data_IF_677761985754
#
_entry.id   IF_677761985754
#
_cell.length_a   1.000
_cell.length_b   1.000
_cell.length_c   1.000
_cell.angle_alpha   90.00
_cell.angle_beta   90.00
_cell.angle_gamma   90.00
#
_symmetry.space_group_name_H-M   'P 1'
#
loop_
_entity.id
_entity.type
_entity.pdbx_description
1 polymer ?
#
# COMPACT_ATOMS: atom_id res chain seq x y z
N UNK A 1 15.22 -5.31 -35.58
CA UNK A 1 15.59 -3.85 -34.88
C UNK A 1 14.05 -4.15 -33.69
N UNK A 2 13.88 -4.00 -32.49
CA UNK A 2 12.95 -3.42 -31.87
C UNK A 2 13.29 -4.64 -30.45
N UNK A 3 14.32 -3.97 -29.84
CA UNK A 3 14.81 -4.71 -28.37
C UNK A 3 14.75 -3.70 -27.41
N UNK A 4 14.24 -2.48 -27.56
CA UNK A 4 14.59 -2.14 -26.52
C UNK A 4 13.66 -1.09 -25.64
N UNK A 5 12.16 -1.37 -25.97
CA UNK A 5 11.25 -1.09 -25.24
C UNK A 5 10.84 -1.65 -24.24
N UNK A 6 11.07 -3.28 -23.95
CA UNK A 6 10.59 -3.98 -22.76
C UNK A 6 10.73 -4.03 -21.41
N UNK A 7 11.96 -3.33 -21.56
CA UNK A 7 12.65 -2.62 -20.23
C UNK A 7 12.45 -1.80 -19.35
N UNK A 8 11.14 -0.99 -19.51
CA UNK A 8 10.65 0.35 -18.46
C UNK A 8 9.32 0.95 -18.40
N UNK A 9 8.53 -0.24 -18.26
CA UNK A 9 7.35 -0.52 -17.75
C UNK A 9 6.55 -1.57 -16.55
N UNK A 10 7.65 -2.27 -16.08
CA UNK A 10 7.47 -3.41 -15.40
C UNK A 10 7.97 -2.85 -13.86
N UNK A 11 8.12 -1.57 -13.64
CA UNK A 11 9.08 -1.10 -12.62
C UNK A 11 7.88 -0.28 -11.00
N UNK A 12 6.85 -0.27 -11.66
CA UNK A 12 5.61 0.57 -10.69
C UNK A 12 5.53 -0.26 -9.65
N UNK A 13 5.30 -1.18 -9.52
CA UNK A 13 4.77 -2.28 -8.15
C UNK A 13 5.99 -3.07 -7.67
N UNK A 14 6.29 -3.75 -8.70
CA UNK A 14 7.85 -4.30 -8.81
C UNK A 14 8.65 -4.00 -7.98
N UNK A 15 8.95 -1.95 -7.83
CA UNK A 15 9.82 -1.50 -7.12
C UNK A 15 9.53 -1.67 -5.63
N UNK A 16 8.07 -1.23 -5.54
CA UNK A 16 7.64 -1.58 -4.12
C UNK A 16 7.48 -2.68 -3.41
N UNK A 17 7.46 -3.92 -3.83
CA UNK A 17 7.55 -5.69 -3.40
C UNK A 17 8.86 -5.95 -3.91
N UNK A 18 9.63 -5.91 -4.77
CA UNK A 18 11.15 -6.39 -4.91
C UNK A 18 12.17 -5.75 -4.84
N UNK A 19 12.21 -3.94 -4.81
CA UNK A 19 12.83 -3.75 -3.99
C UNK A 19 12.83 -4.25 -2.18
N UNK A 20 12.32 -4.75 -2.03
CA UNK A 20 12.03 -5.42 -0.54
C UNK A 20 12.31 -6.91 -0.04
N UNK A 21 12.21 -7.59 -1.03
CA UNK A 21 12.21 -9.20 -1.37
C UNK A 21 14.05 -9.06 -1.70
N UNK A 22 14.37 -8.17 -2.67
CA UNK A 22 16.00 -9.24 -3.32
C UNK A 22 17.00 -7.84 -2.49
N UNK A 23 16.38 -6.42 -1.59
CA UNK A 23 17.76 -5.92 -1.15
C UNK A 23 18.19 -6.59 0.35
N UNK A 24 18.36 -7.78 0.48
CA UNK A 24 19.41 -8.22 1.76
C UNK A 24 20.23 -7.58 2.27
N UNK A 25 20.86 -6.19 1.40
CA UNK A 25 21.94 -5.23 1.68
C UNK A 25 21.21 -4.32 3.20
N UNK A 26 21.70 -4.90 4.41
CA UNK A 26 21.88 -4.14 5.28
C UNK A 26 23.37 -3.00 5.01
N UNK A 27 23.51 -2.04 4.86
CA UNK A 27 24.18 -1.29 5.03
C UNK A 27 24.08 0.26 4.60
N UNK A 28 23.53 1.00 5.21
CA UNK A 28 23.65 2.69 5.15
C UNK A 28 22.56 3.22 6.34
N UNK A 29 23.86 4.12 7.18
CA UNK A 29 22.86 5.09 8.33
C UNK A 29 21.95 4.98 8.41
N UNK A 30 20.94 4.39 9.00
CA UNK A 30 19.78 5.46 8.86
C UNK A 30 19.64 6.83 10.04
N UNK A 31 20.08 7.47 8.98
CA UNK A 31 19.37 8.94 9.27
C UNK A 31 18.30 9.36 9.55
N UNK A 32 18.17 8.76 11.11
CA UNK A 32 16.77 9.25 11.43
C UNK A 32 16.36 10.63 11.28
N UNK A 33 15.81 11.23 10.03
CA UNK A 33 15.31 12.79 9.71
C UNK A 33 14.42 12.71 11.23
N UNK A 34 15.04 13.61 11.56
CA UNK A 34 14.71 14.65 12.82
C UNK A 34 13.15 15.49 12.15
N UNK A 35 11.91 15.05 12.18
CA UNK A 35 10.87 15.86 11.63
C UNK A 35 10.94 17.53 11.94
N UNK A 36 10.83 17.82 10.59
CA UNK A 36 10.69 19.42 10.84
C UNK A 36 10.04 20.02 11.81
N UNK A 37 11.20 20.97 12.79
CA UNK A 37 10.93 21.42 13.87
C UNK A 37 9.21 22.34 13.33
N UNK A 38 8.48 22.71 14.50
CA UNK A 38 7.15 23.04 14.20
C UNK A 38 7.14 24.36 14.15
N UNK A 39 6.44 24.54 12.89
CA UNK A 39 6.51 25.98 12.60
C UNK A 39 5.77 26.90 13.62
N UNK A 40 6.00 28.45 13.78
CA UNK A 40 5.48 29.20 14.34
C UNK A 40 4.02 29.76 13.83
N UNK A 41 3.25 29.01 14.56
CA UNK A 41 1.85 29.30 13.93
C UNK A 41 1.12 28.62 13.50
N UNK A 42 1.54 28.29 12.26
CA UNK A 42 0.52 27.79 10.76
C UNK A 42 0.83 26.31 10.95
N UNK A 43 1.93 26.18 12.04
CA UNK A 43 1.81 23.95 11.38
C UNK A 43 1.48 23.57 12.71
N UNK A 44 -0.12 24.14 13.55
CA UNK A 44 -0.73 23.37 14.79
C UNK A 44 -1.10 21.97 13.91
N UNK A 45 -1.38 21.29 12.79
CA UNK A 45 -1.80 20.14 12.93
C UNK A 45 -0.09 18.88 12.30
N UNK A 46 1.19 19.69 12.63
CA UNK A 46 2.37 19.04 11.98
C UNK A 46 2.88 17.92 13.52
N UNK A 47 2.97 17.10 12.90
CA UNK A 47 3.45 16.13 14.27
C UNK A 47 3.47 15.11 14.27
N UNK A 48 3.69 14.11 15.35
CA UNK A 48 3.30 12.16 15.36
C UNK A 48 2.14 12.46 16.10
N UNK A 49 1.38 11.50 15.17
CA UNK A 49 0.03 11.27 15.50
C UNK A 49 -0.10 9.74 16.02
N UNK A 50 -0.83 9.31 17.22
CA UNK A 50 -1.11 8.01 17.54
C UNK A 50 -2.15 7.43 16.12
N UNK A 51 -1.96 6.51 15.75
CA UNK A 51 -2.41 5.43 14.69
C UNK A 51 -2.25 3.89 14.86
N UNK A 52 -2.85 3.03 15.14
CA UNK A 52 -2.95 1.79 15.47
C UNK A 52 -4.39 1.31 14.75
N UNK A 53 -4.26 0.83 13.90
CA UNK A 53 -5.26 0.13 12.95
C UNK A 53 -5.80 -0.88 14.12
N UNK A 54 -6.95 -0.63 14.37
CA UNK A 54 -8.41 -1.60 15.04
C UNK A 54 -8.95 -2.57 14.50
N UNK A 55 -8.59 -2.81 12.44
CA UNK A 55 -9.30 -3.83 12.26
C UNK A 55 -8.94 -4.07 11.05
N UNK A 56 -8.92 -4.50 10.52
CA UNK A 56 -8.26 -4.68 9.08
C UNK A 56 -9.25 -5.86 7.82
N UNK A 57 -9.76 -5.25 6.96
CA UNK A 57 -10.70 -6.20 5.65
C UNK A 57 -10.02 -6.46 4.30
N UNK A 58 -9.96 -8.01 4.16
CA UNK A 58 -9.56 -7.69 2.79
C UNK A 58 -10.56 -8.42 2.06
N UNK A 59 -10.90 -7.72 0.61
CA UNK A 59 -11.67 -8.14 -0.18
C UNK A 59 -11.16 -8.49 -1.43
N UNK A 60 -11.91 -9.25 -2.31
CA UNK A 60 -11.73 -9.47 -3.91
C UNK A 60 -13.12 -9.64 -4.34
N UNK A 61 -13.30 -8.63 -5.72
CA UNK A 61 -14.02 -9.09 -6.39
C UNK A 61 -13.98 -9.81 -7.81
N UNK A 62 -15.16 -11.47 -8.09
CA UNK A 62 -14.80 -11.49 -9.17
C UNK A 62 -16.14 -11.67 -9.66
N UNK A 63 -16.90 -12.29 -9.29
CA UNK A 63 -18.43 -12.90 -9.39
C UNK A 63 -19.39 -11.80 -8.40
N UNK A 64 -19.03 -12.30 -6.99
CA UNK A 64 -20.20 -11.29 -5.95
C UNK A 64 -18.30 -10.60 -5.40
N UNK A 65 -18.72 -9.65 -4.65
CA UNK A 65 -17.71 -9.39 -3.77
C UNK A 65 -17.51 -10.27 -2.62
N UNK A 66 -15.95 -10.48 -2.35
CA UNK A 66 -15.80 -11.66 -0.50
C UNK A 66 -15.01 -10.51 0.32
N UNK A 67 -15.67 -10.52 1.54
CA UNK A 67 -14.91 -9.82 2.22
C UNK A 67 -14.33 -10.56 3.53
N UNK A 68 -13.66 -10.66 4.20
CA UNK A 68 -13.36 -11.16 5.65
C UNK A 68 -12.32 -10.17 6.39
N UNK A 69 -12.81 -9.95 7.61
CA UNK A 69 -12.03 -9.69 8.77
C UNK A 69 -11.02 -10.07 8.98
N UNK A 70 -9.65 -9.75 9.31
CA UNK A 70 -8.79 -10.60 9.34
C UNK A 70 -7.67 -10.29 10.41
N UNK A 71 -7.06 -10.80 11.60
CA UNK A 71 -6.38 -10.34 12.72
C UNK A 71 -5.31 -9.36 12.24
N UNK A 72 -5.17 -8.35 12.97
CA UNK A 72 -3.71 -7.25 12.93
C UNK A 72 -2.46 -8.26 12.80
N UNK A 73 -2.27 -9.39 13.57
CA UNK A 73 -0.79 -9.95 13.86
C UNK A 73 -1.22 -10.66 12.20
N UNK A 74 -1.45 -10.99 10.97
CA UNK A 74 -1.57 -11.75 10.37
C UNK A 74 -1.16 -10.72 8.74
N UNK A 75 -0.91 -9.52 9.27
CA UNK A 75 -0.34 -8.14 8.03
C UNK A 75 1.07 -9.06 7.80
N UNK A 76 1.09 -8.69 6.90
CA UNK A 76 2.64 -9.13 5.93
C UNK A 76 3.21 -8.28 6.81
N UNK A 77 4.64 -8.42 7.34
CA UNK A 77 6.20 -7.20 8.29
C UNK A 77 5.78 -6.66 7.13
N UNK A 78 6.42 -6.34 6.18
CA UNK A 78 6.40 -5.48 5.04
C UNK A 78 5.36 -4.64 5.28
N UNK A 79 3.83 -4.59 5.04
CA UNK A 79 2.38 -3.85 4.97
C UNK A 79 2.58 -3.68 6.31
N UNK A 80 2.70 -4.31 7.62
CA UNK A 80 2.66 -3.52 8.94
C UNK A 80 3.62 -2.60 9.29
N UNK A 81 5.13 -2.44 9.01
CA UNK A 81 5.95 -1.52 9.11
C UNK A 81 5.45 -0.27 8.80
N UNK A 82 4.79 -0.44 7.72
CA UNK A 82 3.82 1.29 7.17
C UNK A 82 2.60 1.55 8.21
N UNK A 83 1.63 0.67 8.27
CA UNK A 83 0.14 1.06 9.01
C UNK A 83 0.25 0.30 10.56
N UNK A 84 1.09 0.49 11.28
CA UNK A 84 0.92 0.00 12.63
C UNK A 84 1.87 0.90 13.00
N UNK A 85 2.85 1.79 12.90
CA UNK A 85 3.30 3.01 13.86
C UNK A 85 2.75 4.24 13.92
N UNK A 86 2.88 5.49 14.89
CA UNK A 86 2.70 6.68 14.81
C UNK A 86 3.14 6.94 13.51
N UNK A 87 1.92 7.83 12.53
CA UNK A 87 2.38 8.50 11.39
C UNK A 87 2.58 10.26 11.68
N UNK A 88 3.47 10.90 10.56
CA UNK A 88 4.03 12.04 10.60
C UNK A 88 3.00 12.88 9.77
N UNK A 89 2.01 13.68 10.24
CA UNK A 89 1.31 14.74 9.46
C UNK A 89 2.32 16.13 9.55
N UNK A 90 2.30 16.28 8.28
CA UNK A 90 2.93 17.82 8.15
C UNK A 90 1.77 18.50 7.03
N UNK A 91 1.83 19.51 7.66
CA UNK A 91 0.89 20.52 7.02
C UNK A 91 1.91 21.50 5.74
N UNK A 92 1.61 21.46 4.50
CA UNK A 92 2.69 22.13 3.18
C UNK A 92 1.88 23.30 3.60
N UNK A 93 0.62 23.19 3.37
CA UNK A 93 -0.34 24.94 3.50
C UNK A 93 -1.82 24.65 4.14
N UNK A 94 -1.42 25.33 5.47
CA UNK A 94 -2.49 25.40 6.52
C UNK A 94 -3.95 25.98 5.73
N UNK A 95 -3.78 27.13 4.90
CA UNK A 95 -4.58 27.98 4.22
C UNK A 95 -6.02 26.54 3.36
N UNK A 96 -5.16 26.09 2.42
CA UNK A 96 -5.95 25.06 1.63
C UNK A 96 -6.08 23.53 2.16
N UNK A 97 -5.42 23.53 3.38
CA UNK A 97 -5.36 21.87 4.39
C UNK A 97 -4.49 21.23 3.40
N UNK A 98 -3.88 21.56 2.18
CA UNK A 98 -2.68 20.86 1.66
C UNK A 98 -1.60 20.20 2.95
N UNK A 99 -1.76 18.76 3.09
CA UNK A 99 -0.91 18.18 4.01
C UNK A 99 0.20 16.96 3.63
N UNK A 100 1.00 16.18 3.77
CA UNK A 100 1.72 15.01 4.06
C UNK A 100 1.66 14.22 5.17
N UNK A 101 0.96 12.83 5.15
CA UNK A 101 1.16 11.99 5.86
C UNK A 101 2.30 11.01 5.30
N UNK A 102 3.31 10.56 6.33
CA UNK A 102 4.52 10.13 6.08
C UNK A 102 4.19 8.47 7.41
N UNK A 103 4.82 7.62 7.00
CA UNK A 103 5.28 6.69 7.95
C UNK A 103 6.31 7.49 8.92
N UNK A 104 6.66 6.06 9.88
CA UNK A 104 7.26 6.46 11.27
C UNK A 104 8.86 6.91 10.73
N UNK A 105 9.33 6.41 9.34
CA UNK A 105 10.68 6.81 9.16
C UNK A 105 11.22 7.55 7.98
N UNK A 106 9.81 8.48 7.75
CA UNK A 106 9.24 9.70 6.93
C UNK A 106 10.14 9.37 5.53
N UNK A 107 9.93 8.02 5.17
CA UNK A 107 10.50 7.75 3.63
C UNK A 107 9.38 7.32 3.21
N UNK A 108 8.19 7.18 2.85
CA UNK A 108 6.63 7.89 2.20
C UNK A 108 5.77 8.50 2.86
N UNK A 109 5.68 9.19 2.10
CA UNK A 109 4.85 10.66 1.75
C UNK A 109 3.50 10.79 1.07
N UNK A 110 2.10 10.52 1.74
CA UNK A 110 1.29 10.61 0.39
C UNK A 110 0.67 12.17 1.02
N UNK A 111 0.31 12.92 -0.10
CA UNK A 111 -0.44 13.97 0.05
C UNK A 111 -1.78 13.75 0.13
N UNK A 112 -2.35 14.70 0.83
CA UNK A 112 -3.80 14.48 1.73
C UNK A 112 -4.40 15.67 1.62
N UNK A 113 -5.17 15.87 2.29
CA UNK A 113 -6.11 17.35 2.51
C UNK A 113 -6.48 17.07 4.04
N UNK A 114 -5.85 18.22 4.84
CA UNK A 114 -6.55 18.42 6.04
C UNK A 114 -6.80 19.26 6.59
N UNK A 115 -7.79 19.72 7.02
CA UNK A 115 -8.98 20.46 6.95
C UNK A 115 -8.92 21.23 8.24
N UNK A 116 -8.98 22.29 8.39
CA UNK A 116 -8.90 22.90 9.76
C UNK A 116 -10.47 22.37 11.13
N UNK A 117 -11.15 21.76 10.25
CA UNK A 117 -12.50 20.84 11.07
C UNK A 117 -12.11 19.88 11.88
N UNK A 118 -10.89 19.19 11.57
CA UNK A 118 -10.39 17.92 11.89
C UNK A 118 -10.80 16.59 10.54
N UNK A 119 -11.28 17.22 9.65
CA UNK A 119 -11.40 16.04 8.56
C UNK A 119 -10.29 15.99 7.71
N UNK A 120 -9.84 14.57 7.32
CA UNK A 120 -9.09 13.86 5.95
C UNK A 120 -9.46 13.37 5.45
N UNK A 121 -9.04 13.73 4.25
CA UNK A 121 -9.11 12.74 2.99
C UNK A 121 -7.83 12.95 2.18
N UNK A 122 -7.73 11.51 1.27
CA UNK A 122 -6.74 11.52 -0.08
C UNK A 122 -7.43 10.06 -0.68
N UNK A 123 -7.44 10.85 -2.04
CA UNK A 123 -7.90 9.73 -3.28
C UNK A 123 -6.62 10.14 -4.42
N UNK A 124 -6.11 8.65 -4.06
CA UNK A 124 -5.10 8.62 -5.45
C UNK A 124 -5.72 7.60 -6.13
N UNK A 125 -6.09 7.54 -7.88
CA UNK A 125 -5.97 6.55 -8.85
C UNK A 125 -4.77 6.42 -9.48
N UNK A 126 -4.15 5.37 -9.90
CA UNK A 126 -2.98 5.27 -10.15
C UNK A 126 -3.37 4.74 -11.54
N UNK A 127 -2.22 5.51 -12.70
CA UNK A 127 -2.37 5.34 -14.10
C UNK A 127 -2.37 3.84 -14.45
N UNK A 128 -3.41 3.59 -14.77
CA UNK A 128 -3.60 1.98 -15.28
C UNK A 128 -1.93 1.73 -15.91
N UNK A 129 -1.62 0.36 -16.06
CA UNK A 129 -0.04 0.06 -16.47
C UNK A 129 -0.80 -1.52 -17.34
N UNK A 130 -0.06 -1.51 -18.10
CA UNK A 130 0.09 -3.47 -18.26
C UNK A 130 0.43 -4.27 -17.58
N UNK A 131 -0.40 -5.37 -17.16
CA UNK A 131 -0.03 -6.34 -15.91
C UNK A 131 0.87 -6.88 -16.52
N UNK A 132 0.45 -8.04 -17.23
CA UNK A 132 1.41 -8.65 -18.17
C UNK A 132 0.92 -8.42 -19.30
N UNK A 133 -0.19 -8.69 -19.87
CA UNK A 133 -0.77 -8.45 -21.45
C UNK A 133 -0.51 -7.36 -21.42
N UNK A 134 -0.86 -6.33 -22.71
CA UNK A 134 -1.20 -5.45 -23.14
C UNK A 134 -2.58 -4.76 -22.96
N UNK A 135 -3.54 -6.07 -23.12
CA UNK A 135 -5.06 -6.17 -22.66
C UNK A 135 -5.43 -6.19 -21.57
N UNK A 136 -4.45 -6.15 -20.61
CA UNK A 136 -4.83 -6.07 -19.07
C UNK A 136 -3.74 -5.45 -18.71
N UNK A 137 -4.98 -4.56 -17.99
CA UNK A 137 -4.38 -3.37 -17.25
C UNK A 137 -4.69 -3.18 -15.70
N UNK A 138 -3.87 -3.03 -14.93
CA UNK A 138 -3.77 -3.33 -13.55
C UNK A 138 -3.84 -1.57 -13.62
N UNK A 139 -4.66 -1.08 -12.31
CA UNK A 139 -4.68 0.00 -11.40
C UNK A 139 -4.74 -0.34 -10.26
N UNK A 140 -3.55 0.60 -9.47
CA UNK A 140 -3.49 0.89 -8.19
C UNK A 140 -4.08 1.79 -7.40
N UNK A 141 -5.44 2.13 -6.82
CA UNK A 141 -5.82 3.37 -6.41
C UNK A 141 -5.72 3.02 -4.52
N UNK A 142 -5.34 4.54 -3.87
CA UNK A 142 -5.58 4.59 -2.13
C UNK A 142 -6.75 5.44 -2.33
N UNK A 143 -7.45 5.36 -1.13
CA UNK A 143 -8.20 5.91 -0.31
C UNK A 143 -8.04 6.23 0.87
N UNK A 144 -8.10 7.35 1.50
CA UNK A 144 -7.87 7.51 3.12
C UNK A 144 -8.93 8.74 3.51
N UNK A 145 -10.22 8.39 4.06
CA UNK A 145 -10.93 9.31 4.97
C UNK A 145 -10.48 9.02 6.01
N UNK A 146 -10.87 10.36 6.95
CA UNK A 146 -10.97 10.04 8.58
C UNK A 146 -11.47 11.55 9.08
N UNK A 147 -10.39 11.35 10.19
CA UNK A 147 -10.13 12.57 11.02
C UNK A 147 -9.03 12.41 12.18
N UNK A 148 -8.17 13.19 12.25
CA UNK A 148 -7.25 13.59 13.12
C UNK A 148 -8.28 14.73 14.09
N UNK A 149 -7.28 14.59 15.18
CA UNK A 149 -7.41 15.24 17.16
C UNK A 149 -6.21 15.61 17.39
N UNK A 150 -6.33 17.12 17.55
CA UNK A 150 -5.24 17.64 18.34
C UNK A 150 -4.98 17.43 20.24
N UNK A 151 -4.64 16.95 20.52
CA UNK A 151 -4.71 16.75 22.03
C UNK A 151 -3.91 18.74 22.68
N UNK A 152 -4.56 18.77 23.77
CA UNK A 152 -4.53 20.35 24.40
C UNK A 152 -3.27 19.64 24.82
N UNK A 153 -2.52 18.73 25.62
CA UNK A 153 -1.26 18.61 25.83
C UNK A 153 -0.56 17.58 25.56
N UNK A 154 0.43 17.19 24.55
CA UNK A 154 1.13 16.34 23.88
C UNK A 154 1.34 15.49 25.21
N UNK A 155 1.87 14.07 24.21
CA UNK A 155 1.57 12.94 25.57
C UNK A 155 2.80 12.62 24.79
N UNK A 156 3.71 11.87 25.41
CA UNK A 156 5.18 10.72 24.74
C UNK A 156 4.89 9.34 25.09
N UNK A 157 4.77 8.66 23.06
CA UNK A 157 4.66 7.25 23.19
C UNK A 157 6.35 7.16 22.37
N UNK A 158 6.93 6.10 22.65
CA UNK A 158 7.99 5.45 22.24
C UNK A 158 8.98 6.16 21.81
N UNK A 159 9.26 7.30 22.77
CA UNK A 159 10.14 8.39 22.93
C UNK A 159 10.01 9.60 21.66
N UNK A 160 8.39 9.82 21.35
CA UNK A 160 8.12 10.79 20.40
C UNK A 160 7.01 11.89 20.86
N UNK A 161 6.96 12.76 20.77
CA UNK A 161 5.97 13.39 21.17
C UNK A 161 4.88 13.45 20.15
N UNK A 162 3.56 13.11 20.74
CA UNK A 162 2.26 12.51 20.23
C UNK A 162 1.67 13.88 20.08
N UNK A 163 1.30 14.23 18.77
CA UNK A 163 0.41 15.83 18.98
C UNK A 163 -0.74 15.26 19.08
N UNK A 164 -1.29 14.01 18.86
CA UNK A 164 -2.75 14.02 18.43
C UNK A 164 -3.14 12.40 18.19
N UNK A 165 -4.18 12.15 17.70
CA UNK A 165 -4.73 11.22 17.48
C UNK A 165 -5.22 11.06 15.97
N UNK A 166 -5.00 10.29 14.78
CA UNK A 166 -5.45 10.11 13.92
C UNK A 166 -6.72 8.66 13.56
N UNK A 167 -7.57 8.99 13.45
CA UNK A 167 -9.08 8.34 13.12
C UNK A 167 -9.05 8.29 11.81
N UNK A 168 -9.10 6.67 11.19
CA UNK A 168 -9.32 6.83 9.66
C UNK A 168 -9.44 5.41 8.99
N UNK A 169 -10.10 5.26 7.75
CA UNK A 169 -10.21 4.10 6.71
C UNK A 169 -9.42 4.07 5.66
N UNK A 170 -8.38 3.54 5.42
CA UNK A 170 -7.34 3.36 4.06
C UNK A 170 -7.60 2.38 3.79
N UNK A 171 -8.37 2.55 2.15
CA UNK A 171 -8.25 1.39 1.46
C UNK A 171 -7.33 1.31 -0.10
N UNK A 172 -6.61 0.38 -0.27
CA UNK A 172 -5.48 0.03 -0.84
C UNK A 172 -6.53 -0.56 -1.82
N UNK A 173 -6.45 -0.61 -3.26
CA UNK A 173 -7.22 -1.30 -4.33
C UNK A 173 -6.38 -1.91 -4.91
N UNK A 174 -5.88 -2.92 -5.78
CA UNK A 174 -5.58 -3.69 -7.01
C UNK A 174 -6.87 -3.53 -7.71
N UNK A 175 -7.40 -2.62 -8.86
CA UNK A 175 -8.13 -3.22 -10.52
C UNK A 175 -7.47 -3.69 -11.45
N UNK A 176 -8.17 -4.34 -11.68
CA UNK A 176 -7.98 -4.94 -13.25
C UNK A 176 -8.73 -4.67 -14.16
N UNK A 177 -8.36 -4.64 -14.88
CA UNK A 177 -9.58 -4.07 -16.38
C UNK A 177 -8.90 -4.05 -18.04
N UNK A 178 -9.95 -4.73 -19.05
CA UNK A 178 -9.89 -5.09 -20.07
C UNK A 178 -10.13 -6.65 -20.32
N UNK A 179 -9.13 -7.17 -21.52
CA UNK A 179 -9.55 -8.81 -21.48
C UNK A 179 -8.18 -8.99 -20.39
N UNK A 180 -8.98 -9.79 -19.33
CA UNK A 180 -7.44 -9.60 -18.30
C UNK A 180 -7.50 -11.54 -18.37
N UNK A 181 -9.17 -12.11 -18.88
CA UNK A 181 -9.22 -13.92 -18.59
C UNK A 181 -7.89 -14.74 -18.70
N UNK A 182 -6.98 -14.56 -20.17
CA UNK A 182 -6.14 -15.42 -20.21
C UNK A 182 -4.77 -14.57 -19.73
N UNK A 183 -4.47 -13.41 -19.23
CA UNK A 183 -3.40 -12.62 -18.29
C UNK A 183 -3.80 -13.67 -17.12
N UNK A 184 -4.51 -13.66 -16.19
CA UNK A 184 -4.90 -14.52 -14.76
C UNK A 184 -5.18 -15.64 -15.08
N UNK A 185 -5.37 -16.52 -16.21
CA UNK A 185 -5.30 -17.79 -15.90
C UNK A 185 -3.76 -18.01 -16.05
N UNK A 186 -3.02 -17.61 -16.87
CA UNK A 186 -1.19 -17.80 -16.53
C UNK A 186 -0.92 -17.45 -15.27
N UNK A 187 -1.20 -16.45 -14.90
CA UNK A 187 -1.03 -15.94 -13.39
C UNK A 187 -1.53 -17.25 -12.31
N UNK A 188 -2.24 -17.75 -12.36
CA UNK A 188 -2.97 -19.01 -11.46
C UNK A 188 -2.15 -19.91 -12.35
N UNK A 189 -1.67 -20.46 -12.79
CA UNK A 189 -0.72 -21.37 -13.47
C UNK A 189 0.75 -20.97 -12.87
N UNK A 190 1.33 -19.86 -13.33
CA UNK A 190 2.48 -19.12 -12.39
C UNK A 190 2.43 -19.52 -10.80
N UNK A 191 1.38 -19.07 -10.63
CA UNK A 191 1.43 -19.35 -8.72
C UNK A 191 1.42 -20.41 -8.38
N UNK A 192 0.51 -21.35 -9.24
CA UNK A 192 1.11 -22.30 -8.73
C UNK A 192 2.11 -23.55 -9.07
N UNK A 193 3.00 -23.43 -10.15
CA UNK A 193 4.19 -23.52 -10.62
C UNK A 193 4.53 -22.61 -11.32
N UNK A 194 6.35 -22.60 -10.59
CA UNK A 194 7.18 -21.65 -11.42
C UNK A 194 7.18 -21.60 -12.90
N UNK A 195 7.24 -23.16 -13.06
CA UNK A 195 7.82 -23.54 -14.89
C UNK A 195 6.91 -22.94 -15.62
N UNK A 196 5.79 -22.52 -15.11
CA UNK A 196 4.61 -21.87 -15.71
C UNK A 196 4.60 -20.20 -16.01
N UNK A 197 5.75 -19.21 -15.33
CA UNK A 197 5.84 -18.05 -15.37
C UNK A 197 6.66 -17.05 -16.69
N UNK A 198 6.66 -18.06 -17.64
CA UNK A 198 7.29 -17.43 -19.15
C UNK A 198 8.65 -16.56 -18.82
N UNK A 199 9.06 -16.72 -17.72
CA UNK A 199 10.54 -16.27 -17.78
C UNK A 199 11.57 -17.05 -18.69
N UNK A 200 12.74 -16.70 -19.14
CA UNK A 200 13.68 -17.26 -20.05
C UNK A 200 14.33 -18.29 -19.23
N UNK A 201 14.59 -17.92 -17.94
CA UNK A 201 15.61 -19.67 -17.55
C UNK A 201 14.90 -19.49 -16.05
N UNK A 202 15.39 -20.29 -15.10
CA UNK A 202 14.58 -21.44 -13.86
C UNK A 202 14.58 -20.00 -12.81
N UNK A 203 15.78 -19.16 -12.56
CA UNK A 203 15.80 -17.57 -11.78
C UNK A 203 15.04 -16.72 -12.20
N UNK A 204 14.36 -16.47 -13.29
CA UNK A 204 14.09 -15.36 -13.50
C UNK A 204 12.45 -15.88 -13.52
N UNK A 205 12.25 -17.16 -13.58
CA UNK A 205 10.64 -17.77 -13.18
C UNK A 205 10.22 -17.72 -12.06
N UNK A 206 11.06 -18.15 -11.13
CA UNK A 206 11.07 -17.98 -9.44
C UNK A 206 10.41 -16.49 -9.67
N UNK A 207 11.42 -15.67 -10.35
CA UNK A 207 11.39 -14.41 -9.64
C UNK A 207 9.71 -13.71 -10.21
N UNK A 208 9.66 -14.33 -11.59
CA UNK A 208 8.07 -13.77 -11.68
C UNK A 208 6.98 -14.65 -10.76
N UNK A 209 7.71 -15.84 -10.23
CA UNK A 209 6.59 -16.42 -9.33
C UNK A 209 6.28 -15.95 -8.22
N UNK A 210 7.59 -15.02 -7.24
CA UNK A 210 7.00 -13.99 -6.27
C UNK A 210 6.32 -12.99 -6.66
N UNK A 211 6.63 -12.34 -7.84
CA UNK A 211 5.88 -11.25 -7.82
C UNK A 211 4.14 -11.49 -7.77
N UNK A 212 3.66 -12.69 -8.58
CA UNK A 212 2.88 -13.04 -8.92
C UNK A 212 2.11 -13.61 -7.46
N UNK A 213 2.69 -14.16 -6.76
CA UNK A 213 2.60 -14.75 -5.20
C UNK A 213 2.47 -13.12 -3.94
N UNK A 214 2.77 -12.64 -4.48
CA UNK A 214 2.81 -11.18 -3.84
C UNK A 214 1.33 -10.29 -3.84
N UNK A 215 0.88 -10.65 -5.44
CA UNK A 215 -0.42 -10.40 -5.15
C UNK A 215 -1.79 -10.89 -4.89
N UNK A 216 -1.42 -12.36 -5.06
CA UNK A 216 -2.76 -12.86 -4.23
C UNK A 216 -2.61 -14.09 -3.26
N UNK A 217 -1.10 -14.05 -2.46
CA UNK A 217 -0.64 -15.01 -1.10
C UNK A 217 -1.40 -14.77 -0.29
N UNK A 218 -1.65 -12.93 -0.28
CA UNK A 218 -2.22 -12.70 0.99
C UNK A 218 -3.87 -13.12 1.02
N UNK A 219 -4.57 -12.79 0.28
CA UNK A 219 -5.77 -13.20 0.45
C UNK A 219 -5.77 -14.70 0.25
N UNK A 220 -4.98 -15.53 -0.40
CA UNK A 220 -5.01 -16.94 -0.51
C UNK A 220 -4.79 -17.32 0.61
N UNK A 221 -3.76 -17.01 1.44
CA UNK A 221 -3.62 -17.62 2.91
C UNK A 221 -4.29 -17.61 3.93
N UNK A 222 -5.34 -16.27 3.80
CA UNK A 222 -6.45 -15.90 4.66
C UNK A 222 -7.75 -16.42 4.27
N UNK A 223 -7.78 -17.42 3.26
CA UNK A 223 -8.59 -18.15 2.60
C UNK A 223 -10.14 -17.28 2.28
N UNK A 224 -9.27 -16.33 1.72
CA UNK A 224 -10.84 -15.41 1.41
C UNK A 224 -10.68 -15.38 -0.57
N UNK A 225 -9.89 -16.07 -0.98
CA UNK A 225 -9.76 -16.97 -2.46
C UNK A 225 -9.28 -17.65 -2.28
N UNK A 226 -9.07 -18.69 -3.76
CA UNK A 226 -8.39 -19.58 -3.46
C UNK A 226 -7.59 -19.83 -5.37
N UNK A 227 -6.86 -20.50 -5.71
CA UNK A 227 -5.97 -20.02 -7.01
C UNK A 227 -6.80 -20.28 -7.87
N UNK A 228 -8.00 -21.32 -7.69
CA UNK A 228 -9.03 -21.26 -8.86
C UNK A 228 -9.93 -20.17 -9.40
N UNK A 229 -9.62 -18.87 -8.36
CA UNK A 229 -10.64 -17.97 -8.07
C UNK A 229 -10.12 -16.59 -9.05
N UNK A 230 -8.47 -17.05 -8.96
CA UNK A 230 -7.97 -15.97 -10.02
C UNK A 230 -7.95 -15.90 -11.50
N UNK A 231 -8.54 -16.40 -12.38
CA UNK A 231 -9.02 -16.27 -13.40
C UNK A 231 -9.89 -15.00 -13.36
N UNK A 232 -11.11 -15.15 -12.36
CA UNK A 232 -12.02 -14.42 -12.45
C UNK A 232 -12.09 -13.35 -11.97
N UNK A 233 -10.59 -12.49 -10.82
CA UNK A 233 -10.57 -11.72 -10.18
C UNK A 233 -10.56 -10.56 -10.96
N UNK A 234 -11.33 -9.40 -10.80
CA UNK A 234 -11.32 -8.28 -11.21
C UNK A 234 -10.75 -7.25 -9.98
N UNK A 235 -10.85 -7.35 -8.78
CA UNK A 235 -10.02 -6.04 -8.37
C UNK A 235 -9.76 -7.05 -6.85
N UNK A 236 -8.41 -6.66 -6.03
CA UNK A 236 -8.60 -7.15 -4.63
C UNK A 236 -8.02 -5.69 -3.98
N UNK A 237 -8.75 -5.53 -2.82
CA UNK A 237 -8.65 -4.60 -1.38
C UNK A 237 -7.81 -5.42 -0.68
N UNK A 238 -7.45 -4.11 0.11
CA UNK A 238 -6.85 -4.36 1.83
C UNK A 238 -7.02 -2.82 1.99
N UNK A 239 -8.33 -3.07 3.47
CA UNK A 239 -8.94 -2.12 3.92
C UNK A 239 -7.95 -2.26 5.98
N UNK A 240 -7.50 -0.81 6.08
CA UNK A 240 -7.29 -0.66 7.54
C UNK A 240 -8.15 0.34 7.94
N UNK A 241 -8.82 -0.13 9.27
CA UNK A 241 -9.46 1.17 10.07
C UNK A 241 -8.66 1.55 11.36
N UNK A 242 -8.49 2.48 11.89
CA UNK A 242 -8.25 3.33 12.80
C UNK A 242 -9.17 3.82 13.76
N UNK A 243 -9.56 3.14 14.33
CA UNK A 243 -10.56 4.13 15.74
C UNK A 243 -10.11 4.58 17.04
#
# INVERSE_FOLDING_TARGET
>A
MSSTLATNLLFGFIAIIASWVLTGCRIGNNVEYAPPPPPSDESKITGYYETRPTSITIYANHATQASKSIDIGQIPASIAAIYTNPMILVSDNAGTGDARIYDNTANYGQRIRANKDGSMAHYSAGKGTPWYYAECTEAVSLEMKGDYTIFRDPKTIDNRTIRGVIKSRWTYIDQFTGDCAASMKEMAECYADFVNCKGKDEEENQKIQKLVAAAFEFHIKNGLITIDDIPAITSLAIEFSYD
#
